data_IF_262087290388
#
_entry.id   IF_262087290388
#
_cell.length_a   1.000
_cell.length_b   1.000
_cell.length_c   1.000
_cell.angle_alpha   90.00
_cell.angle_beta   90.00
_cell.angle_gamma   90.00
#
_symmetry.space_group_name_H-M   'P 1'
#
loop_
_entity.id
_entity.type
_entity.pdbx_description
1 polymer ?
#
# COMPACT_ATOMS: atom_id res chain seq x y z
N UNK A 1 -15.68 52.54 -4.92
CA UNK A 1 -15.87 51.78 -5.55
C UNK A 1 -17.29 51.81 -6.38
N UNK A 2 -17.54 51.81 -7.31
CA UNK A 2 -18.60 52.10 -8.17
C UNK A 2 -18.88 50.27 -7.97
N UNK A 3 -20.57 49.97 -8.00
CA UNK A 3 -20.85 48.08 -8.12
C UNK A 3 -20.16 47.51 -8.94
N UNK A 4 -19.82 46.40 -9.03
CA UNK A 4 -19.24 45.20 -10.15
C UNK A 4 -19.97 45.27 -10.88
N UNK A 5 -21.34 45.46 -10.94
CA UNK A 5 -22.51 45.36 -11.80
C UNK A 5 -22.44 46.63 -12.97
N UNK A 6 -22.08 48.10 -12.29
CA UNK A 6 -21.81 49.09 -13.31
C UNK A 6 -20.19 48.86 -13.55
N UNK A 7 -19.30 48.54 -13.06
CA UNK A 7 -17.87 48.05 -14.14
C UNK A 7 -18.02 47.39 -15.21
N UNK A 8 -18.90 46.11 -14.97
CA UNK A 8 -19.39 45.11 -16.57
C UNK A 8 -19.70 46.12 -17.37
N UNK A 9 -21.05 46.46 -16.70
CA UNK A 9 -21.60 47.19 -17.55
C UNK A 9 -21.22 48.30 -18.70
N UNK A 10 -19.79 48.98 -18.00
CA UNK A 10 -19.24 49.68 -18.58
C UNK A 10 -17.92 49.06 -19.52
N UNK A 11 -17.10 48.29 -18.95
CA UNK A 11 -16.38 47.06 -19.70
C UNK A 11 -16.95 46.73 -21.09
N UNK A 12 -17.99 46.28 -21.22
CA UNK A 12 -18.86 46.17 -22.50
C UNK A 12 -20.11 47.23 -23.49
N UNK A 13 -19.28 48.39 -23.14
CA UNK A 13 -19.88 49.37 -23.55
C UNK A 13 -20.19 49.33 -24.95
N UNK A 14 -18.44 49.14 -25.52
CA UNK A 14 -18.32 49.23 -27.32
C UNK A 14 -19.12 48.01 -28.03
N UNK A 15 -19.80 46.83 -27.04
CA UNK A 15 -20.65 46.06 -28.10
C UNK A 15 -21.68 46.48 -28.95
N UNK A 16 -22.19 47.89 -28.29
CA UNK A 16 -23.40 48.78 -28.68
C UNK A 16 -23.34 49.49 -30.39
N UNK A 17 -21.99 49.30 -30.10
CA UNK A 17 -21.24 50.21 -31.97
C UNK A 17 -20.21 49.60 -32.43
N UNK A 18 -19.78 48.43 -31.95
CA UNK A 18 -18.82 47.70 -32.89
C UNK A 18 -19.15 46.68 -33.04
N UNK A 19 -19.20 46.34 -34.82
CA UNK A 19 -19.63 45.17 -35.25
C UNK A 19 -18.47 43.76 -35.33
N UNK A 20 -19.03 42.60 -34.79
CA UNK A 20 -18.57 41.14 -34.63
C UNK A 20 -16.83 41.13 -35.56
N UNK A 21 -16.96 41.63 -36.85
CA UNK A 21 -16.08 41.67 -37.87
C UNK A 21 -14.90 43.10 -37.36
N UNK A 22 -15.35 43.61 -36.58
CA UNK A 22 -14.40 45.14 -36.51
C UNK A 22 -13.80 44.74 -35.09
N UNK A 23 -13.99 43.54 -34.39
CA UNK A 23 -13.39 43.25 -32.70
C UNK A 23 -11.76 43.76 -33.17
N UNK A 24 -11.82 44.43 -32.36
CA UNK A 24 -9.56 44.28 -31.90
C UNK A 24 -9.27 43.93 -30.54
N UNK A 25 -7.94 43.93 -30.48
CA UNK A 25 -7.50 43.59 -29.32
C UNK A 25 -7.52 44.53 -28.01
N UNK A 26 -7.94 45.99 -28.67
CA UNK A 26 -8.84 46.96 -27.30
C UNK A 26 -9.80 46.63 -26.67
N UNK A 27 -10.45 46.38 -27.47
CA UNK A 27 -11.93 45.61 -27.07
C UNK A 27 -11.93 44.81 -26.21
N UNK A 28 -10.98 44.03 -26.08
CA UNK A 28 -10.89 42.35 -25.41
C UNK A 28 -10.27 43.05 -24.05
N UNK A 29 -9.34 43.99 -24.64
CA UNK A 29 -8.13 44.15 -22.95
C UNK A 29 -9.54 45.44 -22.07
N UNK A 30 -10.18 45.74 -22.92
CA UNK A 30 -11.48 46.75 -21.91
C UNK A 30 -12.26 45.73 -21.10
N UNK A 31 -12.85 44.85 -22.01
CA UNK A 31 -14.04 44.14 -21.68
C UNK A 31 -13.28 43.09 -20.21
N UNK A 32 -11.69 42.53 -20.54
CA UNK A 32 -11.18 41.95 -19.13
C UNK A 32 -10.64 43.39 -18.39
N UNK A 33 -10.70 44.57 -18.74
CA UNK A 33 -9.93 45.52 -17.68
C UNK A 33 -8.34 44.98 -17.39
N UNK A 34 -8.11 44.51 -18.39
CA UNK A 34 -6.67 43.78 -18.16
C UNK A 34 -5.91 44.93 -17.89
N UNK A 35 -6.02 46.20 -18.90
CA UNK A 35 -4.93 47.59 -18.65
C UNK A 35 -5.14 48.27 -17.76
N UNK A 36 -6.37 47.94 -16.55
CA UNK A 36 -6.50 48.35 -14.90
C UNK A 36 -5.36 48.38 -14.17
N UNK A 37 -4.81 49.76 -14.09
CA UNK A 37 -3.29 49.79 -12.38
C UNK A 37 -3.91 48.42 -11.25
N UNK A 38 -2.41 47.93 -11.47
CA UNK A 38 -2.88 46.90 -9.83
C UNK A 38 -3.51 47.73 -9.09
N UNK A 39 -3.80 47.21 -7.90
CA UNK A 39 -4.18 47.79 -6.54
C UNK A 39 -2.89 48.12 -5.83
N UNK A 40 -2.76 49.58 -5.27
CA UNK A 40 -1.50 50.10 -4.42
C UNK A 40 -1.40 49.02 -3.50
N UNK A 41 -0.54 48.39 -3.06
CA UNK A 41 0.01 47.26 -2.03
C UNK A 41 -0.32 47.68 -0.49
N UNK A 42 -0.92 46.58 0.16
CA UNK A 42 -1.60 47.06 1.33
C UNK A 42 -3.03 47.76 1.12
N UNK A 43 -3.23 48.32 0.03
CA UNK A 43 -4.60 49.04 0.61
C UNK A 43 -6.02 48.39 0.36
N UNK A 44 -6.05 47.23 -0.24
CA UNK A 44 -6.49 46.39 -0.35
C UNK A 44 -6.71 44.86 0.74
N UNK A 45 -8.00 44.55 1.05
CA UNK A 45 -8.02 43.45 2.54
C UNK A 45 -8.58 42.48 1.68
N UNK A 46 -9.11 42.79 0.47
CA UNK A 46 -9.85 41.75 -0.24
C UNK A 46 -9.58 41.36 -1.60
N UNK A 47 -9.52 40.53 -2.27
CA UNK A 47 -9.86 40.62 -3.58
C UNK A 47 -10.79 41.99 -4.19
N UNK A 48 -10.46 42.55 -5.03
CA UNK A 48 -10.99 43.73 -5.73
C UNK A 48 -11.89 42.95 -6.32
N UNK A 49 -13.24 42.80 -6.31
CA UNK A 49 -14.45 42.72 -7.58
C UNK A 49 -14.08 43.05 -8.97
N UNK A 50 -13.90 44.13 -8.68
CA UNK A 50 -13.51 45.27 -10.23
C UNK A 50 -12.14 45.43 -10.92
N UNK A 51 -11.20 44.67 -9.96
CA UNK A 51 -10.21 44.92 -10.56
C UNK A 51 -9.24 43.18 -10.88
N UNK A 52 -9.17 43.05 -11.66
CA UNK A 52 -8.26 41.49 -12.13
C UNK A 52 -6.67 41.79 -11.76
N UNK A 53 -6.43 42.69 -11.67
CA UNK A 53 -4.86 43.08 -11.00
C UNK A 53 -4.76 43.33 -9.88
N UNK A 54 -5.95 42.82 -9.29
CA UNK A 54 -5.85 42.68 -7.47
C UNK A 54 -5.40 41.63 -7.15
N UNK A 55 -3.85 41.77 -5.85
CA UNK A 55 -3.27 40.37 -6.30
C UNK A 55 -3.41 39.89 -4.57
N UNK A 56 -4.11 40.81 -3.54
CA UNK A 56 -4.15 40.24 -2.58
C UNK A 56 -5.11 39.27 -1.70
N UNK A 57 -5.79 38.09 -2.57
CA UNK A 57 -6.30 37.21 -2.78
C UNK A 57 -5.21 35.98 -3.24
N UNK A 58 -4.37 36.59 -3.65
CA UNK A 58 -3.54 35.46 -4.49
C UNK A 58 -2.13 35.00 -3.04
N UNK A 59 -2.75 35.79 -2.03
CA UNK A 59 -1.23 35.64 -1.13
C UNK A 59 -0.02 37.05 -1.20
N UNK A 60 -0.13 37.74 -1.46
CA UNK A 60 0.40 39.12 -1.55
C UNK A 60 1.14 39.47 -0.52
N UNK A 61 0.70 39.68 0.73
CA UNK A 61 0.87 39.62 2.09
C UNK A 61 2.28 38.44 2.26
N UNK A 62 2.03 36.91 1.96
CA UNK A 62 2.60 36.37 1.80
C UNK A 62 4.31 36.55 0.90
N UNK A 63 3.85 36.70 0.04
CA UNK A 63 4.96 36.67 -1.54
C UNK A 63 5.92 37.86 -1.13
N UNK A 64 5.12 38.53 -1.19
CA UNK A 64 5.93 40.00 -0.93
C UNK A 64 6.08 40.52 0.20
N UNK A 65 5.64 40.01 1.16
CA UNK A 65 6.39 41.03 2.35
C UNK A 65 7.72 40.83 2.62
N UNK A 66 8.12 40.96 4.04
CA UNK A 66 9.49 40.94 4.26
C UNK A 66 9.51 39.37 4.70
N UNK A 67 10.90 38.98 4.08
CA UNK A 67 11.11 37.77 3.83
C UNK A 67 11.62 37.52 5.46
N UNK A 68 11.30 36.87 6.36
CA UNK A 68 11.48 36.33 7.25
C UNK A 68 13.03 35.20 6.85
N UNK A 69 13.76 35.98 6.84
CA UNK A 69 15.00 34.90 7.01
C UNK A 69 15.66 34.01 8.07
N UNK A 70 14.86 34.35 9.48
CA UNK A 70 14.63 33.42 10.38
C UNK A 70 14.13 32.04 10.02
N UNK A 71 13.37 32.48 9.22
CA UNK A 71 12.24 31.25 8.98
C UNK A 71 12.96 30.19 8.33
N UNK A 72 14.14 30.38 7.86
CA UNK A 72 15.15 30.11 7.10
C UNK A 72 15.61 28.89 7.94
N UNK A 73 16.58 29.89 8.64
CA UNK A 73 17.77 29.41 9.57
C UNK A 73 16.89 28.80 10.79
N UNK A 74 15.70 28.22 11.05
CA UNK A 74 14.72 27.22 11.94
C UNK A 74 14.18 26.68 11.34
N UNK A 75 14.23 25.52 10.54
CA UNK A 75 14.51 24.42 9.22
C UNK A 75 15.34 23.73 10.22
N UNK A 76 14.90 22.70 11.45
CA UNK A 76 15.72 21.80 11.66
C UNK A 76 15.67 21.08 10.20
N UNK A 77 17.00 20.19 10.08
CA UNK A 77 17.24 18.93 9.48
C UNK A 77 15.67 17.85 9.75
N UNK A 78 15.15 17.53 8.93
CA UNK A 78 14.33 16.46 9.30
C UNK A 78 14.57 14.88 9.90
N UNK A 79 15.92 14.94 9.55
CA UNK A 79 16.69 13.89 10.42
C UNK A 79 16.92 14.48 11.79
N UNK A 80 16.80 15.53 12.00
CA UNK A 80 17.14 15.84 13.40
C UNK A 80 15.89 15.85 14.25
N UNK A 81 14.49 15.24 13.62
CA UNK A 81 13.24 15.59 14.11
C UNK A 81 13.43 14.04 15.13
N UNK A 82 13.35 14.16 16.58
CA UNK A 82 12.99 13.12 17.54
C UNK A 82 11.65 13.24 17.78
N UNK A 83 11.59 11.66 17.96
CA UNK A 83 10.42 10.90 18.33
C UNK A 83 10.32 11.54 19.65
N UNK A 84 8.93 11.42 19.88
CA UNK A 84 7.87 11.18 21.01
C UNK A 84 8.40 10.34 22.02
N UNK A 85 8.67 10.79 22.86
CA UNK A 85 8.91 9.66 24.42
C UNK A 85 7.47 8.30 24.38
N UNK A 86 8.51 7.20 24.18
CA UNK A 86 6.80 5.97 24.08
C UNK A 86 6.65 5.85 23.01
N UNK A 87 7.05 6.31 22.08
CA UNK A 87 6.34 6.30 20.40
C UNK A 87 7.43 5.40 19.49
N UNK A 88 6.74 5.21 18.42
CA UNK A 88 6.88 3.91 16.96
C UNK A 88 8.01 5.26 16.35
N UNK A 89 9.68 4.08 15.79
CA UNK A 89 9.97 5.13 14.56
C UNK A 89 9.14 4.97 13.42
N UNK A 90 9.18 5.99 12.34
CA UNK A 90 8.53 5.71 11.31
C UNK A 90 9.61 5.47 10.08
N UNK A 91 9.27 5.56 8.99
CA UNK A 91 10.11 5.43 7.45
C UNK A 91 9.36 6.35 6.82
N UNK A 92 10.57 6.81 6.37
CA UNK A 92 10.40 7.94 5.72
C UNK A 92 9.71 8.01 4.12
N UNK A 93 9.09 8.18 3.48
CA UNK A 93 7.98 7.92 2.37
C UNK A 93 9.46 8.24 1.05
N UNK A 94 10.01 7.77 0.14
CA UNK A 94 11.13 7.67 -0.91
C UNK A 94 10.80 8.31 -2.05
N UNK A 95 8.76 8.32 -1.73
CA UNK A 95 7.97 8.72 -3.24
C UNK A 95 6.83 7.89 -3.47
N UNK A 96 6.98 6.50 -4.06
CA UNK A 96 6.02 5.53 -4.51
C UNK A 96 6.15 4.33 -3.51
N UNK A 97 7.25 4.57 -2.15
CA UNK A 97 7.26 3.25 -1.46
C UNK A 97 6.65 3.34 -0.52
N UNK A 98 5.53 3.51 -0.05
CA UNK A 98 4.50 3.44 1.06
C UNK A 98 3.98 2.25 0.97
N UNK A 99 3.48 1.14 0.47
CA UNK A 99 3.78 -0.25 0.33
C UNK A 99 4.92 -1.26 0.93
N UNK A 100 5.98 -0.87 0.68
CA UNK A 100 7.28 -1.01 1.45
C UNK A 100 7.43 -0.88 2.63
N UNK A 101 6.90 0.29 3.21
CA UNK A 101 7.10 1.30 4.07
C UNK A 101 5.97 0.48 5.64
N UNK A 102 4.85 0.19 4.84
CA UNK A 102 4.11 -0.65 5.03
C UNK A 102 4.25 -1.97 5.56
N UNK A 103 4.66 -2.92 5.24
CA UNK A 103 5.20 -4.21 5.21
C UNK A 103 6.18 -4.53 6.37
N UNK A 104 7.31 -3.20 5.78
CA UNK A 104 8.87 -3.32 6.98
C UNK A 104 8.00 -2.95 8.48
N UNK A 105 7.34 -2.21 8.59
CA UNK A 105 6.29 -1.83 10.00
C UNK A 105 6.11 -3.19 10.17
N UNK A 106 4.82 -3.95 9.70
CA UNK A 106 4.17 -5.63 9.66
C UNK A 106 5.02 -6.31 9.94
N UNK A 107 6.79 -6.29 9.68
CA UNK A 107 7.23 -7.52 9.81
C UNK A 107 8.16 -7.21 10.66
N UNK A 108 8.42 -5.54 11.32
CA UNK A 108 9.39 -5.57 12.13
C UNK A 108 8.30 -5.74 13.62
N UNK A 109 6.89 -5.58 13.91
CA UNK A 109 6.14 -6.00 15.18
C UNK A 109 6.61 -7.49 14.99
N UNK A 110 7.06 -8.06 13.91
CA UNK A 110 6.36 -9.66 14.32
C UNK A 110 7.62 -9.76 14.94
N UNK A 111 7.92 -10.05 15.83
CA UNK A 111 8.35 -10.04 17.12
C UNK A 111 9.54 -11.63 16.91
N UNK A 112 8.91 -12.75 16.07
CA UNK A 112 9.38 -13.74 15.90
C UNK A 112 10.60 -13.41 14.63
N UNK A 113 10.16 -13.21 13.63
CA UNK A 113 10.75 -12.61 12.53
C UNK A 113 11.89 -11.68 13.01
N UNK A 114 11.58 -10.10 13.32
CA UNK A 114 12.76 -9.64 14.20
C UNK A 114 14.00 -9.82 14.86
N UNK A 115 13.63 -11.68 15.84
CA UNK A 115 14.45 -12.14 16.66
C UNK A 115 15.57 -12.75 15.61
N UNK A 116 14.64 -13.54 14.87
CA UNK A 116 15.09 -14.30 13.87
C UNK A 116 16.28 -13.80 12.92
N UNK A 117 16.10 -12.26 12.51
CA UNK A 117 16.87 -11.48 11.48
C UNK A 117 18.38 -10.61 12.80
N UNK A 118 17.92 -10.73 13.51
CA UNK A 118 19.43 -10.51 14.21
C UNK A 118 19.66 -11.42 14.33
N UNK A 119 19.82 -12.78 14.98
CA UNK A 119 20.34 -13.54 15.13
C UNK A 119 20.96 -13.81 13.81
N UNK A 120 20.75 -14.03 12.24
CA UNK A 120 21.69 -13.89 10.76
C UNK A 120 22.97 -13.55 11.26
N UNK A 121 23.81 -14.28 10.86
CA UNK A 121 25.21 -14.01 11.23
C UNK A 121 25.51 -13.38 10.01
N UNK A 122 26.56 -12.40 10.52
CA UNK A 122 26.83 -10.89 9.86
C UNK A 122 28.71 -10.90 10.16
N UNK A 123 29.44 -11.70 9.80
CA UNK A 123 30.60 -11.46 10.22
C UNK A 123 31.26 -9.87 9.64
N UNK A 124 30.95 -9.47 8.48
CA UNK A 124 31.35 -8.05 8.51
C UNK A 124 31.42 -6.95 9.55
N UNK A 125 29.78 -7.10 10.11
CA UNK A 125 29.85 -6.22 11.33
C UNK A 125 30.35 -6.74 12.57
N UNK A 126 30.84 -8.14 12.35
CA UNK A 126 31.96 -8.59 14.02
C UNK A 126 33.29 -7.77 13.51
N UNK A 127 33.63 -8.04 12.16
CA UNK A 127 35.09 -7.71 11.94
C UNK A 127 35.05 -5.83 12.00
N UNK A 128 34.07 -4.82 11.74
CA UNK A 128 33.96 -3.76 11.30
C UNK A 128 34.63 -2.49 12.08
N UNK A 129 35.07 -1.37 11.82
CA UNK A 129 35.71 -0.56 13.35
C UNK A 129 34.54 0.37 13.65
N UNK A 130 34.22 0.34 14.87
CA UNK A 130 33.81 1.47 15.56
C UNK A 130 34.04 3.07 14.88
N UNK A 131 35.08 3.14 14.33
CA UNK A 131 35.40 4.56 14.12
C UNK A 131 35.28 4.90 12.60
N UNK A 132 34.19 3.91 11.79
CA UNK A 132 33.81 3.82 10.06
C UNK A 132 32.25 3.75 10.40
N UNK A 133 31.32 4.44 9.04
CA UNK A 133 29.80 3.96 8.91
C UNK A 133 30.25 2.57 8.85
N UNK A 134 29.11 1.97 9.20
CA UNK A 134 29.08 0.61 8.85
C UNK A 134 27.90 1.03 7.46
N UNK A 135 28.40 -0.13 6.02
CA UNK A 135 27.39 0.50 5.20
C UNK A 135 27.02 -1.58 4.77
N UNK A 136 25.89 -1.97 4.86
CA UNK A 136 25.18 -2.73 4.61
C UNK A 136 25.06 -3.40 3.43
N UNK A 137 25.58 -4.33 2.55
CA UNK A 137 25.47 -5.22 1.41
C UNK A 137 24.59 -6.19 1.02
N UNK A 138 24.28 -6.75 1.99
CA UNK A 138 23.68 -8.10 1.75
C UNK A 138 21.93 -7.52 2.36
N UNK A 139 20.99 -7.84 1.69
CA UNK A 139 19.44 -7.89 2.24
C UNK A 139 19.21 -8.22 3.61
N UNK A 140 19.90 -9.40 4.12
CA UNK A 140 19.72 -9.39 6.12
C UNK A 140 20.40 -8.50 6.53
N UNK A 141 21.58 -8.04 6.34
CA UNK A 141 22.16 -6.93 6.85
C UNK A 141 21.42 -5.26 6.96
N UNK A 142 21.10 -5.20 5.66
CA UNK A 142 20.27 -3.93 5.58
C UNK A 142 18.77 -4.28 6.30
N UNK A 143 18.63 -5.27 6.29
CA UNK A 143 16.99 -5.38 7.53
C UNK A 143 17.40 -5.32 9.09
N UNK A 144 18.68 -5.89 8.99
CA UNK A 144 19.50 -5.74 10.56
C UNK A 144 19.65 -4.65 10.80
N UNK A 145 20.15 -3.63 9.86
CA UNK A 145 20.90 -2.16 10.52
C UNK A 145 19.01 -1.59 10.73
N UNK A 146 18.37 -1.70 8.99
CA UNK A 146 16.85 -1.03 10.04
C UNK A 146 16.57 -1.03 10.43
N UNK A 147 15.90 -2.46 10.92
CA UNK A 147 15.70 -2.77 12.49
C UNK A 147 16.14 -2.47 13.77
N UNK A 148 17.20 -2.41 13.80
CA UNK A 148 17.94 -1.83 14.98
C UNK A 148 18.03 -0.78 15.41
N UNK A 149 17.90 0.38 13.77
CA UNK A 149 17.23 1.89 13.91
C UNK A 149 16.36 2.04 14.25
N UNK A 150 15.00 1.53 13.94
CA UNK A 150 13.77 1.80 13.98
C UNK A 150 13.45 1.03 15.60
N UNK A 151 14.52 -0.19 16.16
CA UNK A 151 14.26 -0.34 17.55
C UNK A 151 15.08 0.53 18.70
N UNK A 152 15.67 1.81 18.56
CA UNK A 152 16.46 1.81 19.22
C UNK A 152 17.05 3.10 18.71
N UNK A 153 16.71 3.73 17.70
CA UNK A 153 16.76 5.33 17.52
C UNK A 153 15.83 6.48 18.04
N UNK A 154 16.72 7.45 18.46
CA UNK A 154 15.62 8.64 18.76
C UNK A 154 15.08 9.36 17.75
N UNK A 155 15.60 8.84 16.51
CA UNK A 155 14.49 9.51 15.47
C UNK A 155 13.30 9.20 15.40
N UNK A 156 12.94 10.35 14.26
CA UNK A 156 10.97 10.29 14.50
C UNK A 156 10.45 9.18 13.54
N UNK A 157 11.77 9.44 12.27
CA UNK A 157 11.79 8.36 10.82
C UNK A 157 12.89 8.36 10.66
N UNK A 158 13.55 6.74 10.08
CA UNK A 158 14.32 6.26 9.48
C UNK A 158 13.81 6.17 8.04
N UNK A 159 15.33 6.63 7.32
CA UNK A 159 15.39 6.29 5.45
C UNK A 159 15.74 5.17 4.89
N UNK A 160 15.09 4.18 4.92
CA UNK A 160 15.06 2.79 3.83
C UNK A 160 15.87 2.74 2.54
N UNK A 161 16.15 3.87 2.30
CA UNK A 161 16.97 3.89 1.01
C UNK A 161 18.19 2.99 0.69
N UNK A 162 18.82 2.66 0.85
CA UNK A 162 19.30 1.63 1.10
C UNK A 162 19.23 0.15 1.08
N UNK A 163 17.96 -0.12 2.02
CA UNK A 163 17.33 -1.33 1.40
C UNK A 163 16.70 -1.34 0.09
N UNK A 164 15.72 -0.50 -0.07
CA UNK A 164 15.49 -0.16 -1.67
C UNK A 164 15.79 -0.63 -2.73
N UNK A 165 17.15 0.37 -2.68
CA UNK A 165 18.22 0.61 -3.41
C UNK A 165 18.64 -0.95 -3.70
N UNK A 166 18.66 -1.72 -2.63
CA UNK A 166 19.38 -3.18 -2.31
C UNK A 166 18.45 -4.76 -3.25
N UNK A 167 17.42 -3.66 -3.19
CA UNK A 167 16.20 -4.69 -3.53
C UNK A 167 15.97 -4.50 -5.01
N UNK A 168 16.48 -3.12 -5.57
CA UNK A 168 16.62 -2.68 -6.70
C UNK A 168 15.10 -1.91 -7.41
N UNK A 169 14.44 -1.64 -6.40
CA UNK A 169 13.32 -1.08 -6.48
C UNK A 169 13.54 0.38 -6.69
N UNK A 170 12.60 0.94 -7.94
CA UNK A 170 12.08 2.07 -8.50
C UNK A 170 11.15 3.02 -7.47
N UNK A 171 11.54 4.05 -6.77
CA UNK A 171 11.47 5.12 -5.66
C UNK A 171 10.25 5.79 -6.86
N UNK A 172 10.25 5.80 -8.02
CA UNK A 172 8.66 6.84 -8.67
C UNK A 172 7.78 5.76 -8.88
N UNK A 173 7.68 4.44 -8.96
CA UNK A 173 6.96 3.75 -9.47
C UNK A 173 6.12 2.95 -8.29
N UNK A 174 4.88 2.94 -8.45
CA UNK A 174 4.03 2.29 -7.40
C UNK A 174 3.73 0.86 -8.11
N UNK A 175 4.11 0.11 -6.87
CA UNK A 175 3.95 -1.52 -7.53
C UNK A 175 2.81 -2.42 -6.54
N UNK A 176 2.51 -3.34 -6.76
CA UNK A 176 1.14 -4.04 -6.30
C UNK A 176 2.11 -4.47 -4.90
N UNK A 177 1.24 -4.05 -3.90
CA UNK A 177 1.45 -4.05 -2.22
C UNK A 177 1.82 -5.65 -1.94
N UNK A 178 0.87 -7.01 -2.73
CA UNK A 178 0.54 -7.92 -2.26
C UNK A 178 2.07 -8.61 -3.13
N UNK A 179 2.13 -8.54 -4.43
CA UNK A 179 3.18 -9.13 -5.44
C UNK A 179 4.02 -8.93 -4.56
N UNK A 180 4.79 -7.23 -4.42
CA UNK A 180 5.95 -7.00 -3.29
C UNK A 180 6.06 -7.83 -2.06
N UNK A 181 4.91 -8.05 -1.14
CA UNK A 181 4.84 -8.54 0.01
C UNK A 181 5.41 -10.30 -0.21
N UNK A 182 4.65 -11.30 -1.68
CA UNK A 182 5.43 -12.29 -1.74
C UNK A 182 6.86 -12.88 -2.31
N UNK A 183 6.98 -12.07 -3.00
CA UNK A 183 8.57 -11.97 -3.83
C UNK A 183 9.51 -11.74 -2.52
N UNK A 184 9.19 -10.75 -1.20
CA UNK A 184 9.71 -10.00 -0.40
C UNK A 184 9.61 -11.23 0.42
N UNK A 185 8.93 -12.20 0.87
CA UNK A 185 8.97 -13.11 1.93
C UNK A 185 9.51 -14.18 1.48
N UNK A 186 9.46 -14.75 -0.44
CA UNK A 186 10.24 -15.60 -1.15
C UNK A 186 12.09 -15.48 -0.98
N UNK A 187 12.13 -14.17 -0.90
CA UNK A 187 13.41 -13.98 -1.06
C UNK A 187 14.17 -13.61 0.61
N UNK A 188 13.26 -13.62 1.51
CA UNK A 188 13.71 -14.04 3.64
C UNK A 188 13.75 -15.22 3.29
N UNK A 189 12.97 -16.08 2.96
CA UNK A 189 12.66 -17.48 2.76
C UNK A 189 14.37 -18.37 2.42
N UNK A 190 14.85 -17.68 0.74
CA UNK A 190 16.07 -18.03 0.48
C UNK A 190 17.17 -17.81 1.62
N UNK A 191 16.85 -16.35 1.79
CA UNK A 191 18.05 -15.83 2.41
C UNK A 191 18.40 -16.46 3.76
N UNK A 192 16.86 -17.10 4.34
CA UNK A 192 17.31 -17.49 5.85
C UNK A 192 17.67 -19.27 5.43
N UNK A 193 17.21 -19.96 4.50
CA UNK A 193 17.38 -21.04 4.04
C UNK A 193 18.76 -21.40 4.23
N UNK A 194 19.83 -20.20 3.90
CA UNK A 194 21.24 -20.48 3.77
C UNK A 194 22.54 -20.07 4.86
N UNK A 195 21.61 -19.71 6.23
CA UNK A 195 22.09 -19.55 6.89
C UNK A 195 22.85 -20.75 7.32
N UNK A 196 24.15 -20.63 8.09
CA UNK A 196 24.48 -21.71 8.91
C UNK A 196 23.30 -21.94 10.47
N UNK A 197 23.05 -21.45 11.07
CA UNK A 197 21.69 -21.74 11.92
C UNK A 197 20.58 -22.11 11.58
N UNK A 198 20.37 -24.06 11.38
CA UNK A 198 19.07 -24.30 10.74
C UNK A 198 17.96 -24.11 11.65
N UNK A 199 17.82 -23.69 12.66
CA UNK A 199 17.02 -22.67 13.53
C UNK A 199 15.95 -21.75 12.94
N UNK A 200 16.86 -21.11 11.76
CA UNK A 200 16.66 -19.93 11.26
C UNK A 200 15.65 -20.28 9.85
N UNK A 201 15.92 -21.33 9.40
CA UNK A 201 16.02 -22.09 8.06
C UNK A 201 13.86 -21.95 7.82
N UNK A 202 13.27 -22.12 8.75
CA UNK A 202 12.03 -22.10 8.03
C UNK A 202 11.15 -21.03 8.89
N UNK A 203 11.79 -20.17 9.31
CA UNK A 203 11.02 -19.06 10.22
C UNK A 203 10.00 -18.66 9.64
N UNK A 204 10.07 -18.49 8.58
CA UNK A 204 9.22 -17.62 7.40
C UNK A 204 7.96 -18.52 7.35
N UNK A 205 8.09 -19.72 6.99
CA UNK A 205 6.72 -20.88 6.70
C UNK A 205 6.30 -20.99 7.95
N UNK A 206 7.29 -21.16 9.02
CA UNK A 206 6.28 -21.29 10.67
C UNK A 206 5.47 -20.47 10.73
N UNK A 207 6.02 -18.74 10.78
CA UNK A 207 5.54 -17.62 10.68
C UNK A 207 4.15 -17.59 9.87
N UNK A 208 3.99 -17.25 8.57
CA UNK A 208 3.16 -17.25 7.32
C UNK A 208 2.73 -18.23 6.63
N UNK A 209 3.33 -19.48 6.45
CA UNK A 209 2.82 -20.06 5.64
C UNK A 209 1.52 -20.94 6.74
N UNK A 210 0.28 -21.45 5.67
CA UNK A 210 -0.43 -22.52 6.32
C UNK A 210 -0.79 -23.36 5.38
N UNK A 211 -1.39 -24.51 5.43
CA UNK A 211 -1.80 -25.39 4.50
C UNK A 211 -3.31 -25.56 3.92
N UNK A 212 -3.66 -25.66 2.80
CA UNK A 212 -4.75 -26.35 1.98
C UNK A 212 -5.19 -27.05 0.91
N UNK A 213 -6.52 -27.49 0.60
CA UNK A 213 -6.33 -28.63 -0.86
C UNK A 213 -7.36 -27.55 -1.09
N UNK A 214 -7.28 -28.14 -2.53
CA UNK A 214 -8.28 -27.77 -3.59
C UNK A 214 -9.32 -29.26 -3.65
N UNK A 215 -10.34 -29.49 -3.11
CA UNK A 215 -11.05 -31.09 -3.62
C UNK A 215 -11.97 -31.01 -4.91
N UNK A 216 -12.38 -31.69 -5.27
CA UNK A 216 -12.87 -31.56 -6.55
C UNK A 216 -13.64 -33.12 -6.39
N UNK A 217 -14.79 -33.23 -6.15
CA UNK A 217 -15.51 -34.52 -5.72
C UNK A 217 -16.56 -34.24 -7.83
N UNK A 218 -16.05 -35.85 -7.91
CA UNK A 218 -17.25 -36.42 -8.94
C UNK A 218 -18.40 -36.60 -8.66
N UNK A 219 -19.75 -35.84 -9.77
CA UNK A 219 -20.70 -35.77 -9.30
C UNK A 219 -21.46 -37.63 -9.84
N UNK A 220 -20.57 -37.97 -11.40
CA UNK A 220 -20.83 -39.17 -10.99
C UNK A 220 -20.85 -40.11 -10.59
N UNK A 221 -19.25 -40.50 -10.23
CA UNK A 221 -18.37 -41.56 -9.53
C UNK A 221 -18.43 -41.20 -8.01
N UNK A 222 -18.66 -39.85 -7.34
CA UNK A 222 -18.25 -39.32 -5.95
C UNK A 222 -16.73 -39.56 -5.95
N UNK A 223 -15.94 -39.73 -7.05
CA UNK A 223 -13.93 -39.87 -6.14
C UNK A 223 -13.91 -38.05 -5.99
N UNK A 224 -13.35 -38.22 -4.77
CA UNK A 224 -12.82 -37.01 -4.37
C UNK A 224 -11.65 -36.89 -4.64
N UNK A 225 -10.96 -36.09 -5.48
CA UNK A 225 -9.61 -35.53 -6.16
C UNK A 225 -9.01 -33.98 -5.48
N UNK A 226 -8.17 -34.74 -4.16
CA UNK A 226 -7.54 -33.17 -3.33
C UNK A 226 -6.14 -32.98 -4.32
N UNK A 227 -6.10 -31.84 -4.05
CA UNK A 227 -4.95 -31.50 -4.89
C UNK A 227 -4.25 -30.35 -3.49
N UNK A 228 -3.04 -30.63 -2.82
CA UNK A 228 -2.68 -30.35 -1.69
C UNK A 228 -1.91 -28.59 -1.94
N UNK A 229 -1.57 -27.44 -1.32
CA UNK A 229 -1.29 -26.72 -1.38
C UNK A 229 -0.99 -25.81 -0.22
N UNK A 230 -0.01 -24.79 -0.20
CA UNK A 230 0.46 -24.06 0.71
C UNK A 230 0.30 -22.23 0.43
N UNK A 231 -0.59 -21.64 1.27
CA UNK A 231 -0.98 -20.37 1.54
C UNK A 231 -0.02 -19.68 2.54
N UNK A 232 -0.09 -18.60 1.73
CA UNK A 232 0.96 -17.58 2.43
C UNK A 232 -0.14 -16.16 3.13
N UNK A 233 -1.16 -16.36 2.49
CA UNK A 233 -2.68 -15.35 2.01
C UNK A 233 -4.18 -16.07 1.79
N UNK A 234 -4.83 -15.51 2.47
CA UNK A 234 -6.57 -15.81 0.97
C UNK A 234 -6.62 -14.62 0.70
N UNK A 235 -7.08 -14.56 -0.38
CA UNK A 235 -7.12 -13.83 -1.09
C UNK A 235 -8.95 -13.80 -1.33
N UNK A 236 -9.53 -12.87 -0.87
CA UNK A 236 -11.08 -12.73 -0.39
C UNK A 236 -11.66 -12.17 -1.28
N UNK A 237 -12.35 -12.25 -1.77
CA UNK A 237 -13.94 -11.49 -2.60
C UNK A 237 -14.82 -10.67 -1.50
N UNK A 238 -15.06 -9.50 -1.91
CA UNK A 238 -15.51 -8.42 -1.06
C UNK A 238 -17.00 -8.36 -1.98
N UNK A 239 -17.25 -8.67 -3.09
CA UNK A 239 -18.22 -7.83 -4.07
C UNK A 239 -19.20 -8.65 -3.59
N UNK A 240 -20.78 -7.96 -3.07
CA UNK A 240 -21.77 -8.89 -2.31
C UNK A 240 -21.62 -8.91 -0.99
N UNK A 241 -20.69 -8.73 -0.01
CA UNK A 241 -20.66 -9.61 1.45
C UNK A 241 -20.20 -7.42 2.31
N UNK A 242 -20.66 -8.27 3.15
CA UNK A 242 -20.54 -6.97 4.53
C UNK A 242 -19.60 -6.94 5.59
N UNK A 243 -19.38 -8.50 5.81
CA UNK A 243 -17.93 -8.54 6.72
C UNK A 243 -17.15 -9.50 6.17
N UNK A 244 -16.22 -9.39 7.08
CA UNK A 244 -14.91 -10.61 6.96
C UNK A 244 -15.45 -11.90 6.87
N UNK A 245 -16.67 -12.25 7.90
CA UNK A 245 -17.20 -13.49 7.87
C UNK A 245 -17.54 -14.19 7.05
N UNK A 246 -18.27 -13.29 6.27
CA UNK A 246 -19.09 -13.45 4.61
C UNK A 246 -18.16 -13.93 4.48
N UNK A 247 -17.08 -13.17 3.73
CA UNK A 247 -16.04 -13.08 2.82
C UNK A 247 -15.50 -14.21 2.65
N UNK A 248 -14.55 -14.61 4.00
CA UNK A 248 -14.27 -16.18 4.62
C UNK A 248 -14.84 -17.65 3.91
N UNK A 249 -16.25 -17.38 4.09
CA UNK A 249 -17.30 -18.05 4.00
C UNK A 249 -17.75 -18.72 2.75
N UNK A 250 -17.35 -17.08 1.66
CA UNK A 250 -17.93 -17.46 0.46
C UNK A 250 -16.33 -17.74 -0.37
N UNK A 251 -14.99 -17.94 -0.13
CA UNK A 251 -13.80 -18.09 -0.06
C UNK A 251 -13.86 -19.80 0.27
N UNK A 252 -14.38 -20.64 0.98
CA UNK A 252 -14.97 -21.89 0.88
C UNK A 252 -15.74 -22.30 0.71
N UNK A 253 -16.89 -21.71 0.18
CA UNK A 253 -17.78 -22.23 -0.40
C UNK A 253 -17.67 -23.55 -1.31
N UNK A 254 -18.61 -24.14 -1.78
CA UNK A 254 -18.25 -25.06 -3.03
C UNK A 254 -18.48 -24.19 -3.96
N UNK A 255 -18.02 -24.27 -5.27
CA UNK A 255 -18.22 -24.14 -6.78
C UNK A 255 -18.87 -24.94 -7.29
N UNK A 256 -19.57 -24.90 -8.39
CA UNK A 256 -20.10 -26.27 -9.29
C UNK A 256 -19.59 -25.69 -10.28
N UNK A 257 -18.67 -27.27 -10.89
CA UNK A 257 -17.76 -27.58 -12.56
C UNK A 257 -19.12 -27.98 -13.57
N UNK A 258 -19.22 -27.08 -14.27
CA UNK A 258 -20.57 -27.46 -15.23
C UNK A 258 -20.11 -26.88 -16.53
N UNK A 259 -21.39 -27.45 -17.71
CA UNK A 259 -20.80 -26.73 -18.76
C UNK A 259 -19.49 -26.81 -19.43
N UNK A 260 -18.83 -26.00 -20.11
CA UNK A 260 -17.62 -25.83 -20.56
C UNK A 260 -16.38 -26.28 -19.91
N UNK A 261 -16.25 -25.58 -18.08
CA UNK A 261 -16.21 -25.57 -17.25
C UNK A 261 -15.72 -27.14 -16.15
N UNK A 262 -16.50 -28.09 -17.72
CA UNK A 262 -16.49 -29.82 -16.52
C UNK A 262 -15.16 -30.35 -16.00
N UNK A 263 -14.73 -30.66 -15.48
CA UNK A 263 -13.53 -31.96 -14.80
C UNK A 263 -13.24 -32.81 -15.60
N UNK A 264 -12.31 -33.27 -16.16
CA UNK A 264 -11.64 -34.41 -16.61
C UNK A 264 -11.84 -35.51 -15.22
N UNK A 265 -12.66 -36.82 -15.22
CA UNK A 265 -12.53 -37.33 -14.31
C UNK A 265 -11.54 -38.37 -14.43
N UNK A 266 -10.53 -39.20 -14.34
CA UNK A 266 -9.40 -39.98 -14.12
C UNK A 266 -10.56 -41.53 -13.82
N UNK A 267 -11.21 -41.40 -12.89
CA UNK A 267 -11.99 -43.13 -12.80
C UNK A 267 -13.18 -43.10 -13.94
N UNK A 268 -13.65 -41.61 -14.49
CA UNK A 268 -14.67 -42.03 -15.50
C UNK A 268 -14.35 -41.80 -17.06
N UNK A 269 -13.15 -41.71 -16.75
CA UNK A 269 -12.21 -41.60 -18.49
C UNK A 269 -12.90 -40.45 -19.51
N UNK A 270 -13.42 -39.14 -18.85
CA UNK A 270 -14.39 -38.02 -19.53
C UNK A 270 -14.43 -36.89 -18.17
N UNK A 271 -15.02 -36.21 -19.51
CA UNK A 271 -15.21 -34.51 -18.56
C UNK A 271 -17.05 -35.10 -18.24
N UNK A 272 -16.93 -34.93 -16.45
CA UNK A 272 -17.93 -34.89 -15.92
C UNK A 272 -18.40 -33.63 -14.85
N UNK A 273 -19.34 -33.17 -14.55
CA UNK A 273 -19.72 -32.23 -13.40
C UNK A 273 -19.20 -32.61 -12.07
N UNK A 274 -18.34 -31.86 -11.67
CA UNK A 274 -18.37 -31.73 -10.52
C UNK A 274 -18.10 -30.76 -9.20
N UNK A 275 -17.89 -30.76 -8.04
CA UNK A 275 -18.12 -30.01 -7.32
C UNK A 275 -16.64 -29.42 -6.85
N UNK A 276 -15.96 -28.40 -6.49
CA UNK A 276 -14.85 -27.83 -6.23
C UNK A 276 -15.07 -27.23 -4.90
N UNK A 277 -14.17 -27.48 -3.73
CA UNK A 277 -14.00 -26.36 -2.79
C UNK A 277 -12.79 -26.44 -2.33
N UNK A 278 -12.23 -25.52 -1.70
CA UNK A 278 -10.95 -25.33 -0.44
C UNK A 278 -11.67 -25.72 0.46
N UNK A 279 -10.20 -26.69 1.48
CA UNK A 279 -10.28 -27.16 2.58
C UNK A 279 -8.94 -26.80 3.50
N UNK A 280 -9.12 -26.27 4.32
CA UNK A 280 -8.04 -25.31 5.15
C UNK A 280 -7.76 -26.45 5.89
N UNK A 281 -6.22 -27.09 6.01
CA UNK A 281 -5.88 -28.06 6.63
C UNK A 281 -5.04 -27.28 8.15
N UNK A 282 -4.38 -26.25 8.25
CA UNK A 282 -3.59 -25.27 9.20
C UNK A 282 -3.71 -24.14 8.66
N UNK A 283 -3.73 -23.26 9.47
CA UNK A 283 -3.63 -21.93 9.58
C UNK A 283 -2.04 -21.36 10.58
N UNK A 284 -1.17 -20.44 9.66
CA UNK A 284 -0.35 -19.76 10.33
C UNK A 284 -0.35 -18.99 11.38
N UNK A 285 0.80 -18.93 11.99
CA UNK A 285 0.37 -17.66 13.33
C UNK A 285 0.18 -16.37 12.84
N UNK A 286 0.12 -15.66 11.58
CA UNK A 286 0.26 -14.58 11.35
C UNK A 286 -0.23 -15.08 9.94
N UNK A 287 -1.68 -15.04 10.01
CA UNK A 287 -2.48 -15.06 8.88
C UNK A 287 -2.69 -13.78 8.22
N UNK A 288 -2.59 -13.70 6.64
CA UNK A 288 -2.31 -12.41 6.05
C UNK A 288 -3.68 -13.09 5.55
N UNK A 289 -4.68 -11.70 5.03
CA UNK A 289 -6.08 -11.50 4.43
C UNK A 289 -6.26 -10.40 3.74
N UNK A 290 -5.93 -10.45 1.93
CA UNK A 290 -6.02 -9.72 1.66
C UNK A 290 -7.81 -9.50 0.63
N UNK A 291 -8.28 -8.29 1.27
CA UNK A 291 -8.94 -8.10 0.08
C UNK A 291 -9.12 -7.76 -0.94
N UNK A 292 -10.06 -8.22 -1.84
CA UNK A 292 -9.98 -7.95 -3.59
C UNK A 292 -10.59 -6.85 -3.35
N UNK A 293 -9.90 -5.33 -3.02
CA UNK A 293 -10.96 -4.02 -3.80
C UNK A 293 -10.61 -3.79 -4.95
N UNK A 294 -9.56 -4.01 -5.72
CA UNK A 294 -8.98 -3.80 -7.51
C UNK A 294 -10.03 -5.04 -8.56
N UNK A 295 -10.94 -4.25 -8.84
CA UNK A 295 -11.64 -5.65 -10.04
C UNK A 295 -11.27 -5.20 -11.18
N UNK A 296 -11.29 -5.83 -12.78
CA UNK A 296 -11.50 -5.44 -13.72
C UNK A 296 -12.68 -5.42 -14.02
N UNK A 297 -12.98 -3.80 -14.46
CA UNK A 297 -14.33 -3.84 -15.20
C UNK A 297 -14.19 -3.75 -16.46
N UNK A 298 -14.73 -5.33 -17.19
CA UNK A 298 -15.15 -5.49 -18.49
C UNK A 298 -15.57 -4.30 -19.61
N UNK A 299 -16.59 -3.49 -18.92
CA UNK A 299 -17.49 -2.96 -19.72
C UNK A 299 -16.41 -1.39 -20.19
N UNK A 300 -15.23 -1.03 -18.74
CA UNK A 300 -14.64 0.39 -19.19
C UNK A 300 -13.13 -0.18 -19.66
N UNK A 301 -13.03 -1.53 -19.26
CA UNK A 301 -11.00 -1.42 -19.69
C UNK A 301 -10.40 -1.12 -18.50
N UNK A 302 -10.92 -1.03 -17.41
CA UNK A 302 -10.56 -0.39 -16.71
C UNK A 302 -10.47 -0.74 -15.37
N UNK A 303 -9.07 -1.07 -14.79
CA UNK A 303 -9.07 -1.03 -13.00
C UNK A 303 -10.09 -0.12 -12.50
N UNK A 304 -11.03 -1.56 -11.60
CA UNK A 304 -11.70 0.03 -10.32
C UNK A 304 -11.70 -0.81 -9.18
N UNK A 305 -11.99 -0.04 -8.25
CA UNK A 305 -11.82 0.31 -6.38
C UNK A 305 -12.89 -0.16 -6.40
N UNK A 306 -13.16 -1.36 -5.70
CA UNK A 306 -14.51 -1.55 -4.87
C UNK A 306 -14.29 -0.79 -3.59
N UNK A 307 -15.26 0.44 -3.60
CA UNK A 307 -15.41 1.19 -2.16
C UNK A 307 -16.55 0.88 -0.74
N UNK A 308 -16.80 -0.85 -1.54
CA UNK A 308 -17.76 -1.06 -0.13
C UNK A 308 -17.44 -1.58 0.69
N UNK A 309 -18.00 -0.86 1.98
CA UNK A 309 -17.76 -1.22 3.31
C UNK A 309 -17.75 -2.98 4.07
N UNK A 310 -16.55 -2.98 4.57
CA UNK A 310 -16.59 -4.58 5.04
C UNK A 310 -16.38 -4.48 6.16
N UNK A 311 -16.70 -4.65 7.47
CA UNK A 311 -16.47 -4.93 8.78
C UNK A 311 -15.74 -5.89 9.21
N UNK A 312 -14.61 -6.08 9.95
CA UNK A 312 -13.64 -6.54 10.13
C UNK A 312 -13.61 -7.01 11.83
N UNK A 313 -14.05 -8.34 12.75
CA UNK A 313 -13.84 -8.09 14.12
C UNK A 313 -12.54 -8.13 14.40
N UNK A 314 -12.60 -7.63 15.75
CA UNK A 314 -11.09 -7.72 16.54
C UNK A 314 -10.92 -9.12 16.49
N UNK A 315 -11.55 -9.97 16.61
CA UNK A 315 -11.45 -11.00 17.03
C UNK A 315 -11.87 -12.42 15.61
N UNK A 316 -11.25 -12.77 15.55
CA UNK A 316 -12.02 -13.36 13.96
C UNK A 316 -11.95 -15.16 14.52
N UNK A 317 -13.22 -15.78 14.66
CA UNK A 317 -12.80 -17.29 14.85
C UNK A 317 -13.06 -18.13 13.51
N UNK A 318 -11.46 -18.71 13.11
CA UNK A 318 -11.60 -19.68 11.75
C UNK A 318 -11.47 -20.82 11.93
N UNK A 319 -12.00 -21.84 13.49
CA UNK A 319 -12.08 -22.77 14.09
C UNK A 319 -13.09 -23.40 13.51
N UNK A 320 -14.26 -22.83 13.02
CA UNK A 320 -15.06 -23.83 12.54
C UNK A 320 -15.00 -24.01 10.34
N UNK A 321 -13.96 -23.21 10.35
CA UNK A 321 -13.39 -23.09 8.48
C UNK A 321 -12.20 -24.23 8.66
N UNK A 322 -11.48 -24.19 9.07
CA UNK A 322 -10.31 -25.14 9.40
C UNK A 322 -10.79 -26.78 10.00
N UNK A 323 -10.66 -27.80 8.96
CA UNK A 323 -10.64 -29.27 9.24
C UNK A 323 -9.69 -29.96 9.70
N UNK A 324 -9.65 -29.77 11.21
CA UNK A 324 -8.33 -30.67 11.67
C UNK A 324 -8.59 -32.24 11.48
N UNK A 325 -7.43 -32.51 10.37
CA UNK A 325 -7.31 -34.26 10.73
C UNK A 325 -6.43 -34.26 11.73
N UNK A 326 -7.23 -34.93 13.08
CA UNK A 326 -7.05 -35.77 14.08
C UNK A 326 -5.95 -36.79 13.25
N UNK A 327 -4.80 -36.35 13.28
CA UNK A 327 -3.83 -37.87 13.49
C UNK A 327 -3.74 -38.33 14.53
N UNK A 328 -4.47 -39.32 15.52
CA UNK A 328 -4.96 -40.19 15.97
C UNK A 328 -2.98 -40.85 15.89
N UNK A 329 -2.35 -40.60 16.49
CA UNK A 329 -0.88 -40.63 16.90
C UNK A 329 -1.61 -42.28 17.94
N UNK A 330 -1.55 -43.41 17.14
CA UNK A 330 -1.47 -44.43 18.37
C UNK A 330 -0.12 -44.55 19.16
N UNK A 331 -0.21 -43.89 20.11
CA UNK A 331 0.93 -44.56 21.40
C UNK A 331 0.65 -46.01 21.83
N UNK A 332 0.88 -46.84 21.00
CA UNK A 332 1.22 -48.24 21.42
C UNK A 332 2.57 -47.39 22.07
N UNK A 333 2.91 -47.77 23.69
CA UNK A 333 3.24 -47.99 24.33
C UNK A 333 2.74 -49.38 25.08
#
# INVERSE_FOLDING_TARGET
MAPRVQLEKAAWRWVESVRPEDIQREHIEIAYRICVPACKRGACRRNCKGNPNCLVGIGEHAWLGEIDENTFHNIDDPNSERRDKNTFVGLTNLGATCYVNTFLQVWFHNLELRRTLYLCQNTRAEEHDMDSDYEPRSICEHLQYLFALLQNSNRRYIDPSGLVKALGLDTGQQQDAQEFSKLFLSLLEDTLSKQKNPNLHNVIQQQFCGQMSYVTVCNQCGRASPLPSRFYELELNIQGHKNLTECVTEFLKEEKLDGDNRYFCESCQSKQNAARRIKLHSLPRVLNLQLMRFVFDRQTGHKKKLNTFISFPEQLDMGPSVQFTIVTRNMFH
#
